data_IF_624286991575
#
_entry.id   IF_624286991575
#
_cell.length_a   1.000
_cell.length_b   1.000
_cell.length_c   1.000
_cell.angle_alpha   90.00
_cell.angle_beta   90.00
_cell.angle_gamma   90.00
#
_symmetry.space_group_name_H-M   'P 1'
#
loop_
_entity.id
_entity.type
_entity.pdbx_description
1 polymer ?
#
# COMPACT_ATOMS: atom_id res chain seq x y z
N UNK A 1 -3.33 -27.56 -5.35
CA UNK A 1 -3.09 -26.33 -4.74
C UNK A 1 -3.34 -25.19 -4.89
N UNK A 2 -3.72 -24.26 -3.67
CA UNK A 2 -4.26 -23.12 -4.15
C UNK A 2 -2.84 -22.32 -4.47
N UNK A 3 -2.90 -21.08 -5.66
CA UNK A 3 -2.22 -20.26 -5.84
C UNK A 3 -2.08 -19.32 -4.69
N UNK A 4 -1.06 -18.73 -4.29
CA UNK A 4 -0.76 -17.42 -3.75
C UNK A 4 -0.45 -16.39 -4.13
N UNK A 5 -0.76 -14.83 -4.18
CA UNK A 5 0.29 -13.72 -4.00
C UNK A 5 0.59 -13.12 -2.97
N UNK A 6 1.19 -12.29 -3.18
CA UNK A 6 1.55 -11.07 -2.36
C UNK A 6 1.01 -9.91 -2.69
N UNK A 7 0.13 -9.28 -1.49
CA UNK A 7 -0.83 -8.29 -1.94
C UNK A 7 0.00 -6.90 -0.61
N UNK A 8 0.17 -6.28 -1.40
CA UNK A 8 0.98 -4.90 -0.61
C UNK A 8 0.20 -3.77 -0.67
N UNK A 9 -0.99 -2.82 0.49
CA UNK A 9 -1.76 -1.38 0.28
C UNK A 9 -0.80 -0.64 1.00
N UNK A 10 -0.91 0.34 0.27
CA UNK A 10 0.29 1.57 1.16
C UNK A 10 -0.59 2.16 1.70
N UNK A 11 -1.74 2.08 1.99
CA UNK A 11 -2.66 3.18 3.05
C UNK A 11 -2.33 2.60 4.29
N UNK A 12 -2.17 1.49 4.69
CA UNK A 12 -2.29 0.44 5.48
C UNK A 12 -0.77 -0.31 5.93
N UNK A 13 0.22 0.33 4.69
CA UNK A 13 1.64 -0.84 4.69
C UNK A 13 1.77 -1.99 4.67
N UNK A 14 0.40 -2.37 4.84
CA UNK A 14 0.77 -3.90 4.73
C UNK A 14 1.19 -4.78 3.75
N UNK A 15 1.93 -5.75 4.12
CA UNK A 15 2.45 -7.04 3.01
C UNK A 15 1.92 -8.15 3.33
N UNK A 16 1.18 -8.77 2.33
CA UNK A 16 0.97 -10.84 2.96
C UNK A 16 0.44 -11.32 1.95
N UNK A 17 0.56 -12.57 2.67
CA UNK A 17 0.20 -13.19 1.47
C UNK A 17 -1.20 -13.78 1.44
N UNK A 18 -1.73 -13.50 -0.24
CA UNK A 18 -3.37 -13.36 -0.13
C UNK A 18 -3.59 -14.78 -1.17
N UNK A 19 -4.68 -15.51 -1.04
CA UNK A 19 -4.76 -17.01 -2.10
C UNK A 19 -5.56 -16.28 -2.68
N UNK A 20 -4.91 -16.70 -4.40
CA UNK A 20 -5.33 -16.04 -5.53
C UNK A 20 -6.54 -17.04 -5.61
N UNK A 21 -8.00 -16.95 -5.87
CA UNK A 21 -9.42 -17.50 -6.51
C UNK A 21 -8.76 -18.77 -7.47
N UNK A 22 -9.58 -19.77 -7.89
CA UNK A 22 -9.72 -19.93 -8.92
C UNK A 22 -10.55 -19.11 -10.11
N UNK A 23 -9.75 -19.04 -11.32
CA UNK A 23 -10.20 -18.03 -11.76
C UNK A 23 -9.14 -18.07 -13.51
N UNK A 24 -10.38 -17.48 -14.76
CA UNK A 24 -10.10 -17.22 -15.63
C UNK A 24 -9.34 -15.84 -16.22
N UNK A 25 -7.82 -15.68 -16.90
CA UNK A 25 -6.95 -14.53 -16.90
C UNK A 25 -6.90 -13.69 -15.88
N UNK A 26 -6.77 -12.59 -15.86
CA UNK A 26 -6.78 -11.15 -14.68
C UNK A 26 -8.06 -11.47 -13.99
N UNK A 27 -8.99 -11.81 -13.69
CA UNK A 27 -10.27 -12.00 -13.16
C UNK A 27 -9.82 -11.92 -11.88
N UNK A 28 -9.22 -12.66 -11.09
CA UNK A 28 -8.61 -12.55 -9.42
C UNK A 28 -7.93 -11.77 -9.26
N UNK A 29 -7.16 -11.11 -9.70
CA UNK A 29 -6.27 -9.80 -9.82
C UNK A 29 -6.95 -8.78 -9.59
N UNK A 30 -8.00 -8.44 -10.65
CA UNK A 30 -9.03 -7.41 -10.57
C UNK A 30 -9.44 -7.54 -9.22
N UNK A 31 -9.84 -8.47 -9.01
CA UNK A 31 -10.99 -8.77 -7.62
C UNK A 31 -9.77 -8.72 -6.35
N UNK A 32 -8.83 -8.65 -6.07
CA UNK A 32 -7.64 -8.21 -4.97
C UNK A 32 -7.13 -6.69 -5.36
N UNK A 33 -7.24 -6.14 -6.62
CA UNK A 33 -7.03 -4.84 -6.51
C UNK A 33 -8.26 -3.67 -6.41
N UNK A 34 -9.47 -4.23 -6.90
CA UNK A 34 -10.35 -3.71 -6.82
C UNK A 34 -10.80 -2.60 -7.58
N UNK A 35 -10.15 -2.86 -8.93
CA UNK A 35 -10.25 -1.79 -10.13
C UNK A 35 -10.81 -2.76 -11.45
N UNK A 36 -10.71 -1.97 -12.29
CA UNK A 36 -11.13 -2.67 -13.81
C UNK A 36 -10.21 -2.55 -14.85
N UNK A 37 -9.10 -1.96 -14.59
CA UNK A 37 -7.79 -1.65 -15.34
C UNK A 37 -6.90 -2.21 -14.90
N UNK A 38 -5.87 -2.67 -15.31
CA UNK A 38 -4.36 -3.37 -14.29
C UNK A 38 -2.86 -2.84 -15.20
N UNK A 39 -2.31 -2.25 -14.78
CA UNK A 39 -1.36 -1.85 -15.30
C UNK A 39 -0.14 -3.33 -14.86
N UNK A 40 0.78 -3.96 -16.23
CA UNK A 40 1.46 -4.67 -15.47
C UNK A 40 2.99 -4.29 -15.54
N UNK A 41 4.05 -4.38 -14.19
CA UNK A 41 5.10 -3.87 -14.42
C UNK A 41 5.85 -4.82 -14.01
N UNK A 42 7.04 -5.40 -14.59
CA UNK A 42 8.17 -6.56 -14.60
C UNK A 42 9.00 -6.26 -12.90
N UNK A 43 8.56 -7.22 -12.32
CA UNK A 43 9.76 -7.07 -10.67
C UNK A 43 10.89 -7.31 -11.01
N UNK A 44 11.42 -8.66 -11.63
CA UNK A 44 12.35 -9.47 -12.21
C UNK A 44 12.31 -10.06 -13.40
N UNK A 45 12.97 -10.79 -13.54
CA UNK A 45 13.29 -12.28 -14.56
C UNK A 45 11.74 -13.54 -14.41
N UNK A 46 11.19 -13.16 -13.10
CA UNK A 46 9.79 -14.28 -13.23
C UNK A 46 9.02 -13.74 -12.36
N UNK A 47 9.02 -12.65 -11.77
CA UNK A 47 7.69 -11.99 -11.58
C UNK A 47 7.25 -10.41 -11.89
N UNK A 48 5.98 -10.11 -11.87
CA UNK A 48 5.56 -9.55 -11.97
C UNK A 48 4.58 -8.85 -10.80
N UNK A 49 4.63 -7.06 -11.05
CA UNK A 49 3.59 -6.49 -10.20
C UNK A 49 2.01 -6.23 -11.25
N UNK A 50 1.39 -6.09 -10.49
CA UNK A 50 0.14 -5.60 -11.05
C UNK A 50 -0.55 -4.51 -9.88
N UNK A 51 -1.00 -3.26 -10.65
CA UNK A 51 -1.64 -2.54 -9.60
C UNK A 51 -2.82 -1.60 -10.49
N UNK A 52 -3.89 -0.88 -10.23
CA UNK A 52 -4.49 0.03 -10.74
C UNK A 52 -4.25 0.80 -11.75
N UNK A 53 -4.14 0.89 -12.89
CA UNK A 53 -3.74 2.06 -13.81
C UNK A 53 -4.27 3.43 -13.86
N UNK A 54 -5.15 3.37 -12.80
CA UNK A 54 -5.82 4.53 -12.54
C UNK A 54 -5.46 5.12 -10.99
N UNK A 55 -4.27 3.98 -10.46
CA UNK A 55 -4.28 4.55 -9.02
C UNK A 55 -3.58 5.76 -8.78
N UNK A 56 -2.69 6.21 -9.49
CA UNK A 56 -2.50 7.91 -9.56
C UNK A 56 -3.44 8.51 -10.12
N UNK A 57 -4.13 9.17 -9.05
CA UNK A 57 -5.63 9.61 -8.87
C UNK A 57 -5.16 11.43 -7.84
N UNK A 58 -6.12 12.20 -8.44
CA UNK A 58 -6.02 13.46 -7.24
C UNK A 58 -6.59 12.75 -6.01
N UNK A 59 -6.75 13.08 -5.06
CA UNK A 59 -6.72 12.95 -3.25
C UNK A 59 -6.09 11.51 -3.22
N UNK A 60 -5.31 11.12 -3.52
CA UNK A 60 -4.65 9.66 -2.61
C UNK A 60 -3.47 10.27 -1.26
N UNK A 61 -3.83 9.24 -0.29
CA UNK A 61 -3.19 9.52 0.78
C UNK A 61 -1.74 8.62 1.11
N UNK A 62 -1.89 7.78 -0.05
CA UNK A 62 -0.68 6.62 0.49
C UNK A 62 -0.26 6.23 -0.75
N UNK A 63 0.72 6.21 -1.51
CA UNK A 63 1.04 5.31 -2.85
C UNK A 63 2.64 4.90 -2.83
N UNK A 64 3.20 3.93 -3.28
CA UNK A 64 4.51 2.70 -3.01
C UNK A 64 5.57 3.70 -3.83
N UNK A 65 7.02 3.64 -3.71
CA UNK A 65 8.41 3.83 -4.61
C UNK A 65 8.54 2.41 -4.42
N UNK A 66 8.66 1.88 -5.68
CA UNK A 66 9.17 0.83 -6.77
C UNK A 66 10.91 1.04 -6.77
N UNK A 67 11.61 0.20 -6.29
CA UNK A 67 13.33 0.73 -6.58
C UNK A 67 13.54 0.67 -8.33
N UNK A 68 13.27 0.01 -8.56
CA UNK A 68 13.15 -0.59 -10.48
C UNK A 68 11.86 -0.17 -11.25
N UNK A 69 11.34 1.04 -10.82
CA UNK A 69 10.02 2.12 -11.57
C UNK A 69 10.62 3.51 -11.05
N UNK A 70 10.25 4.21 -12.33
CA UNK A 70 10.55 5.74 -11.96
C UNK A 70 9.74 6.11 -11.56
N UNK A 71 8.32 5.68 -11.29
CA UNK A 71 7.59 6.86 -11.34
C UNK A 71 6.84 6.09 -9.63
N UNK A 72 5.80 6.83 -8.60
CA UNK A 72 5.62 6.34 -8.12
C UNK A 72 4.02 5.12 -8.45
N UNK A 73 3.65 4.03 -7.67
CA UNK A 73 2.55 3.13 -7.51
C UNK A 73 1.84 3.58 -7.19
N UNK A 74 0.59 3.95 -7.85
CA UNK A 74 -1.10 4.27 -7.05
C UNK A 74 -1.54 2.94 -6.71
N UNK A 75 -2.40 2.99 -5.57
CA UNK A 75 -3.22 2.20 -5.01
C UNK A 75 -2.41 0.58 -4.52
N UNK A 76 -3.20 -0.18 -4.66
CA UNK A 76 -2.80 -1.42 -4.29
C UNK A 76 -1.69 -2.78 -4.69
N UNK A 77 -0.90 -3.31 -4.62
CA UNK A 77 0.02 -3.89 -5.52
C UNK A 77 0.07 -5.47 -5.29
N UNK A 78 -0.88 -6.47 -6.57
CA UNK A 78 -0.21 -7.60 -6.54
C UNK A 78 1.16 -8.10 -7.18
N UNK A 79 1.57 -8.57 -6.52
CA UNK A 79 2.89 -9.43 -6.96
C UNK A 79 2.36 -11.34 -7.42
N UNK A 80 2.89 -11.67 -8.37
CA UNK A 80 2.60 -13.04 -9.06
C UNK A 80 4.42 -13.65 -9.67
N UNK A 81 4.01 -14.56 -9.93
CA UNK A 81 5.41 -15.42 -10.73
C UNK A 81 4.41 -15.17 -12.14
N UNK A 82 5.20 -14.70 -13.09
CA UNK A 82 5.21 -15.15 -14.46
C UNK A 82 4.59 -13.59 -15.18
N UNK A 83 3.54 -13.47 -16.06
CA UNK A 83 3.51 -12.40 -16.23
C UNK A 83 1.87 -11.90 -16.61
N UNK A 84 0.72 -12.87 -15.64
CA UNK A 84 -0.37 -13.37 -15.47
C UNK A 84 -1.04 -13.79 -16.11
N UNK A 85 -0.59 -14.53 -17.49
CA UNK A 85 -1.28 -15.61 -18.34
C UNK A 85 -1.18 -16.83 -17.41
N UNK A 86 -2.27 -17.40 -17.37
CA UNK A 86 -2.38 -18.57 -17.60
C UNK A 86 -1.48 -19.79 -17.42
N UNK A 87 -1.19 -20.75 -16.25
CA UNK A 87 -1.68 -20.57 -15.24
C UNK A 87 -1.13 -19.58 -13.96
N UNK A 88 -1.71 -19.04 -12.98
CA UNK A 88 -1.14 -18.27 -12.07
C UNK A 88 -0.06 -18.93 -10.98
N UNK A 89 0.86 -18.69 -10.53
CA UNK A 89 2.00 -19.35 -10.22
C UNK A 89 2.05 -18.65 -8.77
N UNK A 90 2.26 -19.23 -7.74
CA UNK A 90 2.76 -18.57 -6.28
C UNK A 90 4.29 -17.89 -6.65
N UNK A 91 4.64 -17.12 -5.68
CA UNK A 91 5.50 -16.41 -6.33
C UNK A 91 6.93 -17.33 -5.45
N UNK A 92 7.88 -17.06 -6.31
CA UNK A 92 9.01 -18.06 -6.32
C UNK A 92 10.11 -17.40 -4.95
N UNK A 93 9.95 -15.97 -4.95
CA UNK A 93 10.64 -15.34 -4.21
C UNK A 93 9.80 -15.52 -2.59
N UNK A 94 10.64 -14.54 -1.63
CA UNK A 94 9.97 -14.91 -0.83
C UNK A 94 9.84 -13.65 -0.50
N UNK A 95 8.50 -13.01 0.53
CA UNK A 95 7.92 -11.85 1.19
C UNK A 95 9.13 -11.06 1.60
N UNK A 96 9.88 -11.30 2.33
CA UNK A 96 10.83 -10.73 2.96
C UNK A 96 11.88 -10.03 2.00
N UNK A 97 12.27 -10.81 0.88
CA UNK A 97 13.31 -9.96 -0.31
C UNK A 97 12.43 -9.42 -0.98
N UNK A 98 10.84 -9.53 -1.32
CA UNK A 98 10.19 -9.16 -2.22
C UNK A 98 10.00 -7.62 -1.35
N UNK A 99 10.03 -7.40 -0.21
CA UNK A 99 9.58 -6.24 0.33
C UNK A 99 10.35 -5.15 0.58
N UNK A 100 11.64 -5.50 0.58
CA UNK A 100 13.64 -4.85 -0.07
C UNK A 100 12.76 -3.49 -0.75
N UNK A 101 11.92 -3.98 -1.92
CA UNK A 101 12.49 -3.08 -2.83
C UNK A 101 10.99 -1.79 -3.16
N UNK A 102 10.26 -2.16 -1.61
CA UNK A 102 9.12 -1.37 -1.59
C UNK A 102 9.72 -0.10 -0.33
N UNK A 103 8.74 1.56 -0.64
CA UNK A 103 8.66 2.05 -0.15
C UNK A 103 7.26 2.27 0.38
N UNK A 104 6.43 2.67 1.31
CA UNK A 104 5.01 2.98 1.61
C UNK A 104 5.26 4.53 2.02
N UNK A 105 4.81 5.77 1.01
CA UNK A 105 4.90 7.00 0.97
C UNK A 105 3.51 7.54 1.43
N UNK A 106 3.65 8.29 2.41
CA UNK A 106 2.72 9.08 2.61
C UNK A 106 2.53 10.74 2.81
N UNK A 107 1.79 11.63 2.58
CA UNK A 107 1.94 12.75 2.95
C UNK A 107 1.68 13.41 3.93
N UNK A 108 2.27 13.97 4.58
CA UNK A 108 2.19 14.52 5.98
C UNK A 108 1.77 15.48 6.29
N UNK A 109 1.18 16.61 7.39
CA UNK A 109 1.48 17.56 7.48
C UNK A 109 1.68 17.82 8.96
N UNK A 110 3.07 18.34 9.52
CA UNK A 110 3.57 18.86 10.44
C UNK A 110 3.47 19.92 10.91
N UNK A 111 1.97 20.11 12.24
CA UNK A 111 2.01 21.29 12.76
C UNK A 111 3.44 22.13 13.25
N UNK A 112 3.54 23.25 13.22
CA UNK A 112 4.54 24.13 14.19
C UNK A 112 4.13 24.94 14.54
N UNK A 113 4.50 24.62 16.34
CA UNK A 113 3.88 25.73 17.20
C UNK A 113 4.92 26.89 17.56
N UNK A 114 4.09 27.71 17.69
CA UNK A 114 4.92 29.06 18.55
C UNK A 114 5.66 28.93 19.83
N UNK A 115 6.80 28.48 20.13
CA UNK A 115 7.60 28.16 21.20
C UNK A 115 7.74 30.04 22.22
N UNK A 116 8.19 30.02 22.93
CA UNK A 116 8.51 30.73 24.59
C UNK A 116 9.09 31.82 23.96
N UNK A 117 10.07 31.70 23.36
CA UNK A 117 11.53 32.53 22.84
C UNK A 117 11.31 33.19 21.61
N UNK A 118 9.73 33.10 20.56
CA UNK A 118 9.45 33.67 19.44
C UNK A 118 8.99 34.78 19.85
N UNK A 119 9.31 36.00 19.12
CA UNK A 119 9.02 37.37 19.10
C UNK A 119 8.03 37.26 18.08
N UNK A 120 6.77 38.28 18.52
CA UNK A 120 6.06 38.73 17.56
C UNK A 120 6.19 40.39 17.75
N UNK A 121 5.90 40.93 16.47
CA UNK A 121 5.48 42.29 17.00
C UNK A 121 4.70 43.41 17.84
N UNK A 122 3.52 42.44 17.98
CA UNK A 122 2.24 42.83 18.91
C UNK A 122 2.91 42.14 20.60
N UNK A 123 3.65 42.12 20.52
CA UNK A 123 4.07 41.52 22.39
C UNK A 123 3.38 40.72 23.17
N UNK A 124 2.13 39.88 22.51
CA UNK A 124 1.55 38.88 22.69
C UNK A 124 2.33 37.82 22.00
N UNK A 125 2.77 36.48 22.84
CA UNK A 125 3.19 35.38 22.33
C UNK A 125 2.40 34.41 23.39
N UNK A 126 1.38 33.36 22.38
CA UNK A 126 0.93 32.15 22.79
C UNK A 126 1.51 31.23 22.90
N UNK A 127 2.56 30.64 23.90
CA UNK A 127 3.27 29.48 23.63
C UNK A 127 1.95 28.12 23.31
N UNK A 128 2.57 27.83 22.04
CA UNK A 128 1.05 26.22 21.72
C UNK A 128 0.65 26.54 20.46
N UNK A 129 0.69 28.14 20.38
CA UNK A 129 -0.46 28.37 19.22
C UNK A 129 0.55 27.54 17.97
N UNK A 130 -0.45 27.09 17.18
CA UNK A 130 0.23 26.99 15.64
C UNK A 130 0.15 28.34 14.76
N UNK A 131 1.78 27.93 14.20
CA UNK A 131 2.23 29.14 13.82
C UNK A 131 2.32 28.93 11.95
N UNK A 132 2.55 27.70 11.58
CA UNK A 132 3.12 26.96 10.52
C UNK A 132 2.07 25.70 10.02
N UNK A 133 2.44 25.40 8.91
CA UNK A 133 2.07 23.54 9.05
C UNK A 133 3.42 23.38 7.83
N UNK A 134 3.98 22.32 7.77
CA UNK A 134 5.45 21.73 6.76
C UNK A 134 4.97 20.47 6.43
N UNK A 135 4.81 20.64 5.15
CA UNK A 135 4.35 19.55 4.48
C UNK A 135 5.74 18.56 4.09
N UNK A 136 5.63 17.08 4.56
CA UNK A 136 6.73 16.69 4.10
C UNK A 136 6.03 14.88 3.47
N UNK A 137 7.06 14.27 2.77
CA UNK A 137 6.75 13.12 2.69
C UNK A 137 7.23 11.50 3.34
N UNK A 138 6.84 11.41 3.76
CA UNK A 138 6.96 10.17 4.99
C UNK A 138 7.10 9.50 4.18
N UNK A 139 8.39 8.49 4.15
CA UNK A 139 8.86 6.87 3.65
C UNK A 139 9.16 5.64 4.75
N UNK A 140 8.30 4.42 4.72
CA UNK A 140 8.45 3.52 5.54
C UNK A 140 8.68 1.99 4.57
N UNK A 141 9.54 1.11 4.89
CA UNK A 141 9.07 -0.58 4.17
C UNK A 141 7.93 -0.64 4.96
N UNK A 142 7.20 -1.72 3.73
CA UNK A 142 6.25 -2.42 3.71
C UNK A 142 5.87 -3.22 5.65
N UNK A 143 4.85 -3.21 6.11
CA UNK A 143 4.84 -3.92 7.46
C UNK A 143 4.30 -5.70 6.74
N UNK A 144 5.66 -6.71 7.07
CA UNK A 144 4.96 -8.02 6.81
C UNK A 144 3.89 -8.61 8.20
N UNK A 145 3.13 -8.75 6.93
CA UNK A 145 1.59 -10.11 7.95
C UNK A 145 2.33 -11.28 7.75
N UNK A 146 2.77 -12.09 8.60
CA UNK A 146 2.72 -13.47 8.53
C UNK A 146 1.25 -14.19 8.27
N UNK A 147 0.82 -14.98 7.66
CA UNK A 147 -0.23 -15.55 7.08
C UNK A 147 -1.29 -16.38 8.04
N UNK A 148 -0.85 -16.17 9.35
CA UNK A 148 -1.20 -17.18 10.40
C UNK A 148 -2.43 -16.84 10.86
N UNK A 149 -2.59 -15.20 10.90
CA UNK A 149 -4.40 -15.11 11.77
C UNK A 149 -4.56 -13.90 10.93
N UNK A 150 -5.76 -14.01 10.10
CA UNK A 150 -6.91 -12.93 10.26
C UNK A 150 -8.36 -13.65 9.49
N UNK A 151 -8.68 -15.17 10.58
CA UNK A 151 -9.80 -15.43 10.62
C UNK A 151 -10.83 -14.31 11.38
N UNK A 152 -11.08 -12.92 11.45
CA UNK A 152 -12.18 -12.06 11.90
C UNK A 152 -13.36 -12.46 11.42
N UNK A 153 -14.28 -13.30 12.22
CA UNK A 153 -15.43 -13.19 12.47
C UNK A 153 -16.27 -12.02 11.79
N UNK A 154 -16.70 -12.46 10.94
CA UNK A 154 -18.51 -11.67 10.60
C UNK A 154 -19.16 -12.70 11.22
N UNK A 155 -19.74 -12.89 12.77
CA UNK A 155 -20.86 -13.03 12.85
C UNK A 155 -21.36 -11.61 13.79
N UNK A 156 -21.74 -10.89 13.65
CA UNK A 156 -22.68 -10.28 14.62
C UNK A 156 -24.03 -10.46 14.21
N UNK A 157 -24.43 -11.23 14.79
CA UNK A 157 -25.74 -12.12 14.91
C UNK A 157 -26.75 -11.17 15.45
N UNK A 158 -28.18 -11.58 14.94
CA UNK A 158 -28.79 -10.32 14.83
C UNK A 158 -29.42 -9.96 16.40
N UNK A 159 -29.54 -8.68 16.81
CA UNK A 159 -30.25 -8.47 18.24
C UNK A 159 -32.13 -8.66 17.46
N UNK A 160 -32.49 -10.11 18.17
CA UNK A 160 -33.35 -10.21 18.38
C UNK A 160 -33.51 -10.50 20.07
N UNK A 161 -33.68 -10.17 20.59
CA UNK A 161 -34.54 -10.16 22.17
C UNK A 161 -34.82 -9.08 23.08
#
# INVERSE_FOLDING_TARGET
MKNVAYLLDPETTLFRTVEVADGTGLAPIFSLLGCRLVQMIRFDDSHALFLDDEGLRDGITAFTVFASYPQPLGGRIVLIRGDGSEPHFSPSIKIEDAAVHFKCCRPVLDPVFVTADDATPKGLILPGALSDLKVRIEQRPPMLMDGRHDVYRAHGDGLNS
#
